data_IF_598047206395
#
_entry.id   IF_598047206395
#
_cell.length_a   1.000
_cell.length_b   1.000
_cell.length_c   1.000
_cell.angle_alpha   90.00
_cell.angle_beta   90.00
_cell.angle_gamma   90.00
#
_symmetry.space_group_name_H-M   'P 1'
#
loop_
_entity.id
_entity.type
_entity.pdbx_description
1 polymer ?
#
# COMPACT_ATOMS: atom_id res chain seq x y z
N UNK A 1 2.64 -6.94 -6.68
CA UNK A 1 3.33 -7.89 -5.11
C UNK A 1 4.49 -7.90 -5.22
N UNK A 2 4.79 -8.47 -6.49
CA UNK A 2 6.31 -8.72 -6.76
C UNK A 2 7.18 -7.55 -6.46
N UNK A 3 6.62 -6.20 -6.68
CA UNK A 3 7.61 -5.06 -6.06
C UNK A 3 7.44 -4.93 -4.40
N UNK A 4 6.31 -5.74 -3.89
CA UNK A 4 6.53 -5.73 -2.32
C UNK A 4 7.75 -6.56 -2.05
N UNK A 5 7.65 -7.64 -2.16
CA UNK A 5 8.74 -8.54 -1.90
C UNK A 5 10.25 -8.08 -2.28
N UNK A 6 10.55 -7.50 -3.04
CA UNK A 6 11.41 -6.91 -3.70
C UNK A 6 12.16 -5.69 -3.37
N UNK A 7 10.61 -4.83 -2.23
CA UNK A 7 11.53 -3.78 -1.40
C UNK A 7 11.90 -4.16 -0.41
N UNK A 8 13.18 -2.85 0.19
CA UNK A 8 13.65 -3.38 1.19
C UNK A 8 12.50 -3.07 2.73
N UNK A 9 12.59 -4.02 3.19
CA UNK A 9 11.04 -3.89 4.14
C UNK A 9 11.93 -3.67 5.59
N UNK A 10 11.08 -2.82 6.43
CA UNK A 10 11.46 -2.60 8.05
C UNK A 10 10.53 -3.52 8.57
N UNK A 11 11.16 -3.86 9.93
CA UNK A 11 11.03 -5.16 10.62
C UNK A 11 9.51 -4.89 10.92
N UNK A 12 8.61 -3.88 11.20
CA UNK A 12 7.57 -4.02 11.10
C UNK A 12 6.29 -3.75 10.36
N UNK A 13 7.16 -4.06 8.79
CA UNK A 13 6.11 -3.67 7.54
C UNK A 13 5.86 -4.93 6.61
N UNK A 14 4.68 -4.79 6.65
CA UNK A 14 4.01 -6.39 6.37
C UNK A 14 2.98 -6.22 5.54
N UNK A 15 2.84 -7.12 4.60
CA UNK A 15 1.99 -7.07 3.18
C UNK A 15 0.66 -8.58 3.72
N UNK A 16 -0.36 -8.33 2.66
CA UNK A 16 -1.56 -9.43 2.59
C UNK A 16 -2.10 -9.08 1.52
N UNK A 17 -1.78 -10.36 0.78
CA UNK A 17 -3.44 -10.91 -0.14
C UNK A 17 -3.97 -11.11 0.14
N UNK A 18 -5.64 -10.51 -0.10
CA UNK A 18 -6.99 -11.20 0.29
C UNK A 18 -8.14 -10.45 -0.82
N UNK A 19 -8.81 -11.20 -0.91
CA UNK A 19 -9.63 -10.92 -1.80
C UNK A 19 -9.42 -10.05 -3.46
N UNK A 20 -7.98 -10.18 -3.73
CA UNK A 20 -7.77 -9.86 -4.63
C UNK A 20 -7.18 -8.36 -4.66
N UNK A 21 -6.98 -8.03 -3.26
CA UNK A 21 -6.68 -6.69 -2.85
C UNK A 21 -4.91 -6.98 -2.39
N UNK A 22 -4.39 -6.26 -2.63
CA UNK A 22 -2.79 -5.62 -1.52
C UNK A 22 -2.97 -5.06 -0.31
N UNK A 23 -3.26 -5.68 1.08
CA UNK A 23 -3.16 -4.70 2.29
C UNK A 23 -1.92 -4.84 2.59
N UNK A 24 -1.57 -3.26 2.88
CA UNK A 24 0.32 -3.26 3.44
C UNK A 24 0.10 -2.16 5.08
N UNK A 25 0.83 -2.89 5.73
CA UNK A 25 1.10 -1.99 7.20
C UNK A 25 2.75 -1.40 7.34
N UNK A 26 2.34 -0.43 7.93
CA UNK A 26 4.21 -0.06 7.86
C UNK A 26 3.85 0.88 9.44
N UNK A 27 4.88 1.19 9.77
CA UNK A 27 4.93 1.84 11.66
C UNK A 27 4.64 3.13 10.98
N UNK A 28 3.75 3.72 11.99
CA UNK A 28 3.14 4.76 11.81
C UNK A 28 4.07 6.27 11.90
N UNK A 29 3.87 7.28 10.02
CA UNK A 29 4.68 8.39 10.27
C UNK A 29 5.81 7.65 8.62
N UNK A 30 6.04 6.30 8.88
CA UNK A 30 7.16 5.87 7.76
C UNK A 30 6.54 5.60 6.72
N UNK A 31 5.30 6.18 6.04
CA UNK A 31 4.62 5.86 5.11
C UNK A 31 5.14 5.95 3.36
N UNK A 32 5.93 7.62 3.79
CA UNK A 32 6.18 8.41 3.11
C UNK A 32 8.38 7.75 2.57
N UNK A 33 8.61 7.40 3.58
CA UNK A 33 9.55 6.88 3.89
C UNK A 33 10.29 5.79 3.13
N UNK A 34 9.31 4.79 3.79
CA UNK A 34 9.02 3.59 3.32
C UNK A 34 9.52 3.27 1.29
N UNK A 35 9.92 1.59 1.53
CA UNK A 35 10.63 2.06 -0.11
C UNK A 35 9.81 1.58 -0.89
N UNK A 36 8.65 0.55 -0.35
CA UNK A 36 7.65 0.47 -0.82
C UNK A 36 6.50 1.66 -1.12
N UNK A 37 6.42 2.64 -0.36
CA UNK A 37 5.61 3.44 -0.34
C UNK A 37 5.95 4.36 -2.01
N UNK A 38 7.35 4.18 -1.60
CA UNK A 38 7.95 5.20 -2.71
C UNK A 38 7.62 4.53 -4.32
N UNK A 39 7.38 3.79 -4.30
CA UNK A 39 6.89 2.35 -5.42
C UNK A 39 6.02 2.91 -5.74
N UNK A 40 4.35 2.88 -4.50
CA UNK A 40 3.61 3.54 -4.87
C UNK A 40 3.17 4.88 -5.66
N UNK A 41 4.08 5.68 -5.52
CA UNK A 41 4.71 7.01 -5.58
C UNK A 41 4.69 7.07 -7.24
N UNK A 42 5.61 5.93 -7.83
CA UNK A 42 6.28 6.29 -9.19
C UNK A 42 5.06 6.08 -10.25
N UNK A 43 5.40 7.25 -11.22
CA UNK A 43 4.07 7.80 -12.36
C UNK A 43 3.86 6.72 -13.23
N UNK A 44 4.31 5.62 -13.47
CA UNK A 44 4.06 4.64 -14.52
C UNK A 44 3.45 3.52 -13.80
N UNK A 45 3.04 3.67 -12.51
CA UNK A 45 2.13 3.20 -11.87
C UNK A 45 0.90 3.64 -11.26
N UNK A 46 0.52 4.76 -11.28
CA UNK A 46 -0.99 5.72 -11.09
C UNK A 46 -1.51 4.52 -11.69
N UNK A 47 -1.36 4.62 -13.04
CA UNK A 47 -2.94 4.10 -13.91
C UNK A 47 -3.08 2.64 -13.90
N UNK A 48 -2.16 1.65 -13.45
CA UNK A 48 -2.46 0.41 -13.17
C UNK A 48 -3.03 0.18 -11.62
N UNK A 49 -2.85 1.18 -10.40
CA UNK A 49 -3.40 0.64 -9.53
C UNK A 49 -3.63 2.00 -8.85
N UNK A 50 -5.08 1.63 -7.35
CA UNK A 50 -5.27 2.66 -6.98
C UNK A 50 -5.00 1.84 -5.65
N UNK A 51 -4.24 2.77 -4.88
CA UNK A 51 -3.83 3.17 -3.17
C UNK A 51 -4.62 3.94 -2.82
N UNK A 52 -5.34 3.43 -1.20
CA UNK A 52 -6.13 4.57 -0.33
C UNK A 52 -5.89 3.79 1.31
N UNK A 53 -5.86 4.65 1.83
CA UNK A 53 -5.69 4.27 3.19
C UNK A 53 -6.62 3.73 3.79
N UNK A 54 -6.87 2.96 5.08
CA UNK A 54 -8.39 2.31 5.56
C UNK A 54 -9.33 2.78 5.77
N UNK A 55 -8.84 3.84 5.82
CA UNK A 55 -10.10 5.02 6.56
C UNK A 55 -10.91 5.63 5.35
N UNK A 56 -10.30 5.99 4.37
CA UNK A 56 -10.81 6.27 3.30
C UNK A 56 -11.63 5.47 2.56
N UNK A 57 -11.30 3.92 2.31
CA UNK A 57 -11.81 2.87 2.28
C UNK A 57 -13.08 2.83 2.66
N UNK A 58 -13.18 2.72 3.95
CA UNK A 58 -13.95 2.44 4.98
C UNK A 58 -15.32 3.64 4.46
N UNK A 59 -14.92 4.67 4.46
CA UNK A 59 -15.67 5.72 4.33
C UNK A 59 -16.37 5.31 2.68
N UNK A 60 -15.76 4.99 1.63
CA UNK A 60 -16.07 4.90 0.54
C UNK A 60 -17.39 3.84 0.60
N UNK A 61 -16.95 2.51 1.05
CA UNK A 61 -18.08 1.58 1.59
C UNK A 61 -19.19 1.99 2.12
N UNK A 62 -18.87 2.83 3.59
CA UNK A 62 -20.37 3.28 3.76
C UNK A 62 -21.15 4.05 2.67
N UNK A 63 -20.89 4.48 1.44
CA UNK A 63 -21.21 5.18 0.82
C UNK A 63 -22.19 4.29 -0.53
N UNK A 64 -21.46 2.79 -0.22
CA UNK A 64 -21.94 2.05 -1.31
C UNK A 64 -23.86 1.59 -0.94
#
# INVERSE_FOLDING_TARGET
MEEFEKSKKTEEERGLIAANNFYWRVPKGNTLESEFGKILGRKNLKDTFTSRNLNTFEKVLKKM
#
